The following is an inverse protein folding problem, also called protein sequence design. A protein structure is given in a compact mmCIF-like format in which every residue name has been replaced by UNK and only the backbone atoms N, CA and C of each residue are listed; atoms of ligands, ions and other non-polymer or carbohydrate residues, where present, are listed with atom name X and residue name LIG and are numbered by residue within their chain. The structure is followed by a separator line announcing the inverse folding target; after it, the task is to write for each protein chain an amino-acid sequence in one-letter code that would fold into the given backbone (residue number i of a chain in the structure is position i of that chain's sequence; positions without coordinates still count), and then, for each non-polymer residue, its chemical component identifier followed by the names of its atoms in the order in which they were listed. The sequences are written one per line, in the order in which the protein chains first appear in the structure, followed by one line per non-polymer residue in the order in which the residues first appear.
data_IF_588364074839
#
_entry.id   IF_588364074839
#
_cell.length_a   1.000
_cell.length_b   1.000
_cell.length_c   1.000
_cell.angle_alpha   90.00
_cell.angle_beta   90.00
_cell.angle_gamma   90.00
#
_symmetry.space_group_name_H-M   'P 1'
#
loop_
_entity.id
_entity.type
_entity.pdbx_description
1 polymer ?
#
# COMPACT_ATOMS: atom_id res chain seq x y z
N UNK A 1 -0.45 -10.91 27.23
CA UNK A 1 1.06 -12.36 27.31
C UNK A 1 1.00 -12.24 26.31
N UNK A 2 2.08 -11.66 25.38
CA UNK A 2 2.27 -11.82 23.81
C UNK A 2 2.26 -13.06 23.57
N UNK A 3 1.83 -13.36 22.78
CA UNK A 3 1.91 -15.21 21.96
C UNK A 3 3.32 -14.98 21.47
N UNK A 4 3.85 -15.82 22.27
CA UNK A 4 5.61 -16.38 21.62
C UNK A 4 5.46 -17.17 20.35
N UNK A 5 5.90 -16.41 19.10
CA UNK A 5 6.22 -17.48 18.30
C UNK A 5 5.81 -16.68 16.77
N UNK A 6 5.28 -15.67 16.33
CA UNK A 6 5.69 -15.09 15.18
C UNK A 6 6.41 -14.66 14.99
N UNK A 7 7.24 -14.72 13.86
CA UNK A 7 8.12 -13.83 13.17
C UNK A 7 7.66 -12.49 13.18
N UNK A 8 8.19 -11.36 13.04
CA UNK A 8 8.08 -10.03 13.11
C UNK A 8 8.12 -10.11 11.39
N UNK A 9 7.04 -9.69 11.21
CA UNK A 9 6.79 -8.92 9.59
C UNK A 9 7.18 -8.44 9.13
N UNK A 10 8.45 -7.61 8.54
CA UNK A 10 8.57 -7.11 7.69
C UNK A 10 8.05 -5.72 7.41
N UNK A 11 8.46 -4.82 8.11
CA UNK A 11 7.15 -3.53 7.68
C UNK A 11 7.57 -2.91 6.43
N UNK A 12 6.54 -2.25 6.08
CA UNK A 12 6.44 -1.91 4.78
C UNK A 12 6.37 -0.37 4.87
N UNK A 13 7.08 0.55 4.02
CA UNK A 13 6.85 1.76 3.97
C UNK A 13 6.59 2.52 2.61
N UNK A 14 5.39 2.31 2.11
CA UNK A 14 5.11 3.04 0.98
C UNK A 14 4.49 3.95 0.29
N UNK A 15 5.93 5.19 -0.54
CA UNK A 15 5.12 6.40 -0.68
C UNK A 15 4.08 6.61 -2.02
N UNK A 16 3.29 6.84 -1.74
CA UNK A 16 2.40 6.74 -2.68
C UNK A 16 1.98 8.63 -3.25
N UNK A 17 3.14 8.49 -4.13
CA UNK A 17 3.08 10.35 -4.81
C UNK A 17 2.08 10.94 -5.30
N UNK A 18 0.70 10.19 -5.79
CA UNK A 18 -0.60 10.72 -6.51
C UNK A 18 -0.37 10.93 -7.97
N UNK A 19 -1.04 12.28 -7.87
CA UNK A 19 -0.94 12.91 -9.12
C UNK A 19 0.36 13.73 -9.06
N UNK A 20 1.75 13.83 -8.53
CA UNK A 20 2.26 15.10 -8.06
C UNK A 20 3.66 14.77 -8.63
N UNK A 21 4.64 15.79 -8.88
CA UNK A 21 5.62 15.64 -9.45
C UNK A 21 5.85 15.24 -10.89
N UNK A 22 6.45 16.42 -11.62
CA UNK A 22 7.06 16.24 -13.00
C UNK A 22 7.97 15.33 -12.91
N UNK A 23 8.85 15.04 -14.18
CA UNK A 23 9.88 13.94 -14.65
C UNK A 23 11.11 15.03 -13.58
N UNK A 24 11.08 16.27 -13.61
CA UNK A 24 12.68 16.90 -13.13
C UNK A 24 12.18 16.82 -11.65
N UNK A 25 10.92 17.40 -11.19
CA UNK A 25 11.05 16.95 -9.80
C UNK A 25 11.14 15.91 -8.73
N UNK A 26 10.72 14.88 -9.94
CA UNK A 26 10.78 13.36 -9.39
C UNK A 26 12.60 13.18 -9.30
N UNK A 27 13.16 13.79 -10.34
CA UNK A 27 14.70 13.22 -10.18
C UNK A 27 15.09 14.11 -9.33
N UNK A 28 14.99 15.20 -8.84
CA UNK A 28 15.53 16.27 -8.05
C UNK A 28 15.26 15.15 -6.30
N UNK A 29 13.94 15.08 -6.55
CA UNK A 29 13.79 14.31 -5.53
C UNK A 29 14.22 12.90 -4.52
N UNK A 30 14.88 12.03 -6.00
CA UNK A 30 15.20 10.84 -5.80
C UNK A 30 16.46 11.41 -5.26
N UNK A 31 17.49 12.35 -5.60
CA UNK A 31 18.64 12.53 -5.84
C UNK A 31 18.98 13.17 -4.19
N UNK A 32 17.75 14.12 -3.65
CA UNK A 32 18.05 14.25 -2.44
C UNK A 32 17.80 13.03 -1.75
N UNK A 33 16.98 12.10 -1.85
CA UNK A 33 16.47 11.13 -1.15
C UNK A 33 18.06 9.86 -0.93
N UNK A 34 18.42 9.55 -2.25
CA UNK A 34 19.55 9.17 -1.95
C UNK A 34 20.64 9.62 -1.73
N UNK A 35 21.33 10.88 -1.04
CA UNK A 35 22.17 11.54 -0.81
C UNK A 35 21.50 11.29 0.53
N UNK A 36 20.71 11.34 1.78
CA UNK A 36 20.52 11.15 2.77
C UNK A 36 20.98 9.60 3.42
N UNK A 37 20.40 8.79 2.30
CA UNK A 37 20.77 7.33 2.93
C UNK A 37 20.09 6.50 1.58
N UNK A 38 21.20 4.69 1.92
CA UNK A 38 20.18 3.89 1.22
C UNK A 38 19.34 3.35 1.81
N UNK A 39 18.23 2.40 1.49
CA UNK A 39 16.93 2.24 2.21
C UNK A 39 17.68 1.05 3.06
N UNK A 40 17.04 0.70 4.63
CA UNK A 40 17.52 -0.02 5.50
C UNK A 40 16.64 -1.16 4.93
N UNK A 41 17.69 -2.35 5.43
CA UNK A 41 16.79 -3.86 5.10
C UNK A 41 15.67 -4.15 5.81
N UNK A 42 15.68 -3.63 6.94
CA UNK A 42 14.79 -4.24 7.64
C UNK A 42 13.48 -3.80 7.74
N UNK A 43 13.38 -2.29 6.72
CA UNK A 43 12.14 -1.86 6.30
C UNK A 43 11.89 -2.38 4.30
N UNK A 44 10.72 -2.29 3.93
CA UNK A 44 10.57 -2.59 2.82
C UNK A 44 10.02 -1.28 2.50
N UNK A 45 10.86 -0.20 1.30
CA UNK A 45 10.77 1.12 0.81
C UNK A 45 10.27 1.26 -0.45
N UNK A 46 9.51 1.37 -0.76
CA UNK A 46 8.56 1.28 -1.60
C UNK A 46 8.59 3.24 -2.11
N UNK A 47 8.69 3.06 -3.53
CA UNK A 47 8.22 4.44 -4.27
C UNK A 47 7.41 4.28 -4.91
N UNK A 48 6.11 4.73 -5.53
CA UNK A 48 4.81 4.57 -6.05
C UNK A 48 4.51 6.34 -7.15
N UNK A 49 5.63 6.12 -7.88
CA UNK A 49 5.41 7.44 -8.79
C UNK A 49 4.19 7.39 -9.44
N UNK A 50 3.82 8.78 -10.54
CA UNK A 50 2.85 8.44 -11.81
C UNK A 50 3.72 7.92 -12.62
N UNK A 51 3.26 7.16 -13.61
CA UNK A 51 3.84 6.17 -14.89
C UNK A 51 5.30 6.95 -15.37
N UNK A 52 4.98 8.08 -15.99
CA UNK A 52 6.10 8.86 -17.00
C UNK A 52 7.48 9.24 -15.74
N UNK A 53 7.83 8.82 -14.33
CA UNK A 53 8.41 9.05 -13.55
C UNK A 53 8.99 7.61 -13.39
N UNK A 54 8.10 6.38 -13.93
CA UNK A 54 8.80 4.83 -13.35
C UNK A 54 9.98 4.74 -14.33
N UNK A 55 10.23 4.72 -15.44
CA UNK A 55 11.35 4.49 -16.21
C UNK A 55 12.31 5.08 -15.51
N UNK A 56 12.58 6.33 -14.75
CA UNK A 56 13.80 7.12 -13.93
C UNK A 56 14.15 6.39 -12.29
N UNK A 57 12.94 6.37 -11.77
CA UNK A 57 13.35 5.79 -10.38
C UNK A 57 13.58 4.32 -11.07
N UNK A 58 13.17 3.07 -11.58
CA UNK A 58 13.49 2.44 -11.54
C UNK A 58 15.36 2.02 -12.07
N UNK A 59 15.53 3.02 -12.84
CA UNK A 59 17.25 3.91 -12.92
C UNK A 59 18.56 3.74 -12.28
N UNK A 60 17.59 5.17 -11.20
CA UNK A 60 17.85 5.70 -10.29
C UNK A 60 18.36 4.62 -9.05
N UNK A 61 17.62 4.07 -8.94
CA UNK A 61 16.87 3.03 -7.63
C UNK A 61 17.54 1.59 -7.51
N UNK A 62 18.61 1.63 -8.65
CA UNK A 62 18.64 0.10 -8.77
C UNK A 62 20.02 -0.18 -8.12
N UNK A 63 20.11 -1.15 -6.90
CA UNK A 63 20.91 -1.59 -6.29
C UNK A 63 21.01 -0.72 -4.55
N UNK A 64 19.84 0.30 -4.46
CA UNK A 64 19.97 1.44 -3.28
C UNK A 64 19.06 0.71 -2.30
N UNK A 65 18.06 -0.04 -2.58
CA UNK A 65 17.39 -1.16 -1.23
C UNK A 65 16.18 -0.07 -1.53
N UNK A 66 15.84 1.02 -2.21
CA UNK A 66 14.76 1.17 -2.48
C UNK A 66 13.83 0.59 -3.88
N UNK A 67 12.77 0.27 -3.61
CA UNK A 67 11.33 -0.61 -4.54
C UNK A 67 11.23 0.47 -5.27
N UNK A 68 10.26 0.11 -6.84
CA UNK A 68 10.01 0.97 -7.43
C UNK A 68 8.45 0.14 -7.64
N UNK A 69 7.18 0.86 -6.72
CA UNK A 69 5.80 0.30 -7.33
C UNK A 69 4.90 1.30 -8.76
N UNK A 70 3.76 1.02 -8.84
CA UNK A 70 2.60 1.66 -9.60
C UNK A 70 1.65 2.17 -8.71
N UNK A 71 1.27 3.24 -9.32
CA UNK A 71 0.07 3.66 -8.49
C UNK A 71 -1.37 2.91 -9.13
N UNK A 72 -1.82 2.14 -10.83
CA UNK A 72 -2.38 1.46 -10.90
C UNK A 72 -2.16 0.72 -12.28
N UNK A 73 -3.23 -0.55 -12.34
CA UNK A 73 -2.53 -1.16 -13.92
C UNK A 73 -3.81 -1.56 -14.23
N UNK A 74 -3.79 -2.26 -16.06
CA UNK A 74 -4.78 -2.59 -16.32
C UNK A 74 -4.64 -4.26 -15.86
N UNK A 75 -6.50 -4.52 -16.06
CA UNK A 75 -6.45 -6.10 -15.89
C UNK A 75 -6.03 -6.95 -16.98
N UNK A 76 -5.89 -6.73 -18.33
CA UNK A 76 -5.51 -6.53 -19.69
C UNK A 76 -4.67 -6.49 -19.94
N UNK A 77 -3.99 -7.63 -20.64
CA UNK A 77 -3.09 -7.90 -21.27
C UNK A 77 -1.97 -6.93 -21.95
N UNK A 78 -2.99 -6.78 -23.14
CA UNK A 78 -2.43 -5.94 -24.15
C UNK A 78 -3.87 -5.49 -25.64
N UNK A 79 -3.61 -4.27 -25.92
CA UNK A 79 -4.48 -4.54 -26.89
C UNK A 79 -5.30 -3.39 -27.28
N UNK A 80 -6.76 -3.26 -27.50
CA UNK A 80 -7.47 -2.11 -27.69
C UNK A 80 -7.65 -1.44 -26.75
N UNK A 81 -7.02 -0.42 -25.40
CA UNK A 81 -6.67 -0.13 -24.12
C UNK A 81 -6.57 1.40 -24.08
N UNK A 82 -6.86 2.32 -25.03
CA UNK A 82 -6.30 3.62 -24.99
C UNK A 82 -5.65 4.27 -23.77
N UNK A 83 -4.78 4.60 -23.81
CA UNK A 83 -4.54 4.62 -22.13
C UNK A 83 -3.91 4.17 -21.22
N UNK A 84 -3.97 2.86 -21.24
CA UNK A 84 -3.98 2.18 -20.05
C UNK A 84 -2.18 1.14 -19.89
N UNK A 85 -1.70 0.96 -19.10
CA UNK A 85 -0.56 0.31 -18.41
C UNK A 85 -0.62 -0.96 -18.24
N UNK A 86 -0.45 -1.92 -18.96
CA UNK A 86 -0.34 -3.31 -18.52
C UNK A 86 0.63 -4.13 -17.47
N UNK A 87 0.58 -5.10 -16.81
CA UNK A 87 1.31 -5.47 -15.52
C UNK A 87 2.78 -5.91 -16.47
N UNK A 88 2.66 -6.23 -17.55
CA UNK A 88 3.77 -6.74 -18.64
C UNK A 88 4.60 -5.66 -18.85
N UNK A 89 4.44 -4.53 -19.19
CA UNK A 89 4.88 -2.91 -19.45
C UNK A 89 5.40 -2.70 -17.68
N UNK A 90 4.92 -3.28 -17.01
CA UNK A 90 5.15 -2.43 -15.40
C UNK A 90 6.29 -3.44 -14.98
N UNK A 91 6.29 -4.91 -15.55
CA UNK A 91 7.86 -5.63 -15.07
C UNK A 91 8.61 -5.27 -15.83
N UNK A 92 8.76 -5.10 -17.36
CA UNK A 92 9.51 -4.64 -17.66
C UNK A 92 10.55 -3.78 -17.16
N UNK A 93 10.19 -2.81 -16.69
CA UNK A 93 10.75 -1.60 -15.49
C UNK A 93 11.12 -2.09 -14.31
N UNK A 94 11.22 -3.36 -14.06
CA UNK A 94 11.54 -4.08 -12.65
C UNK A 94 10.45 -3.40 -11.68
N UNK A 95 9.20 -2.92 -11.88
CA UNK A 95 7.89 -2.61 -10.89
C UNK A 95 7.50 -4.09 -10.47
N UNK A 96 7.73 -3.49 -8.81
CA UNK A 96 7.50 -5.17 -8.07
C UNK A 96 5.93 -4.60 -7.19
N UNK A 97 5.49 -3.84 -7.26
CA UNK A 97 4.19 -3.40 -6.17
C UNK A 97 3.42 -3.05 -7.17
N UNK A 98 2.09 -2.53 -6.76
CA UNK A 98 0.84 -2.24 -7.47
C UNK A 98 0.04 -1.95 -6.91
N UNK A 99 -0.69 -0.64 -6.30
CA UNK A 99 -1.66 -0.48 -5.39
C UNK A 99 -2.66 -0.74 -6.52
N UNK A 100 -4.54 -1.10 -5.71
CA UNK A 100 -5.02 -1.71 -6.04
C UNK A 100 -6.17 -1.16 -5.91
N UNK A 101 -6.97 -0.41 -6.07
CA UNK A 101 -8.68 0.09 -5.44
C UNK A 101 -8.28 1.13 -4.53
N UNK A 102 -7.65 2.00 -4.65
CA UNK A 102 -7.40 2.89 -3.73
C UNK A 102 -8.29 4.33 -3.95
N UNK A 103 -8.84 4.60 -3.08
CA UNK A 103 -9.79 5.14 -2.26
C UNK A 103 -9.87 6.42 -3.66
N UNK A 104 -9.31 7.17 -4.07
CA UNK A 104 -9.55 8.04 -5.11
C UNK A 104 -9.98 7.34 -6.35
N UNK A 105 -9.64 6.60 -7.01
CA UNK A 105 -9.83 5.94 -7.46
C UNK A 105 -11.22 4.89 -8.09
N UNK A 106 -11.79 4.90 -6.64
CA UNK A 106 -13.18 4.03 -6.51
C UNK A 106 -14.29 5.57 -6.34
N UNK A 107 -13.82 6.52 -5.43
CA UNK A 107 -14.82 7.93 -6.25
C UNK A 107 -14.57 8.75 -7.02
N UNK A 108 -13.44 8.83 -7.59
CA UNK A 108 -13.41 9.76 -8.97
C UNK A 108 -13.29 9.03 -10.08
N UNK A 109 -12.87 7.72 -10.43
CA UNK A 109 -12.70 7.35 -11.49
C UNK A 109 -14.12 6.20 -11.38
N UNK A 110 -14.87 6.38 -10.64
CA UNK A 110 -15.67 5.42 -10.34
C UNK A 110 -15.49 3.55 -10.32
N UNK A 111 -14.29 3.02 -10.64
CA UNK A 111 -13.28 2.08 -10.07
C UNK A 111 -14.46 1.00 -9.14
N UNK A 112 -14.62 -0.05 -9.59
CA UNK A 112 -15.60 -0.79 -8.85
C UNK A 112 -15.02 -1.80 -8.53
N UNK A 113 -15.46 -2.86 -7.49
CA UNK A 113 -15.20 -4.17 -7.04
C UNK A 113 -15.00 -4.91 -7.91
N UNK A 114 -15.61 -5.37 -9.03
CA UNK A 114 -15.39 -6.37 -10.20
C UNK A 114 -13.85 -5.86 -10.98
N UNK A 115 -13.95 -4.41 -10.94
CA UNK A 115 -12.60 -4.10 -11.75
C UNK A 115 -11.81 -4.12 -11.14
N UNK A 116 -11.54 -4.37 -9.79
CA UNK A 116 -10.64 -4.47 -8.29
C UNK A 116 -10.51 -5.41 -8.47
N UNK A 117 -11.42 -6.80 -8.39
CA UNK A 117 -11.17 -8.13 -8.05
C UNK A 117 -10.55 -8.47 -9.52
N UNK A 118 -10.85 -8.38 -10.70
CA UNK A 118 -9.93 -8.51 -12.32
C UNK A 118 -8.59 -8.32 -12.47
N UNK A 119 -8.43 -6.41 -11.73
CA UNK A 119 -6.48 -6.28 -11.47
C UNK A 119 -5.81 -6.81 -10.44
N UNK A 120 -7.03 -7.25 -9.02
CA UNK A 120 -6.02 -8.02 -8.03
C UNK A 120 -5.52 -9.51 -8.56
N UNK A 121 -6.21 -10.19 -9.36
CA UNK A 121 -6.03 -11.78 -9.77
C UNK A 121 -5.46 -11.47 -10.71
N UNK A 122 -5.24 -10.59 -11.54
CA UNK A 122 -4.30 -10.52 -12.77
C UNK A 122 -3.02 -10.26 -12.04
N UNK A 123 -2.61 -9.30 -11.04
CA UNK A 123 -1.28 -8.98 -10.08
C UNK A 123 -0.92 -10.18 -9.66
N UNK A 124 -1.59 -11.12 -9.16
CA UNK A 124 -0.89 -11.87 -8.40
C UNK A 124 -0.49 -13.15 -8.98
N UNK A 125 -1.50 -13.80 -10.31
CA UNK A 125 -0.80 -14.38 -11.10
C UNK A 125 0.28 -14.22 -11.90
N UNK A 126 0.40 -12.84 -12.03
CA UNK A 126 1.65 -12.53 -13.01
C UNK A 126 2.69 -11.79 -12.10
N UNK A 127 2.93 -12.13 -11.07
CA UNK A 127 4.23 -11.76 -9.92
C UNK A 127 4.59 -10.27 -9.48
N UNK A 128 3.14 -9.39 -9.66
CA UNK A 128 3.36 -8.28 -9.18
C UNK A 128 2.26 -8.56 -7.91
N UNK A 129 2.97 -7.84 -6.83
CA UNK A 129 2.77 -7.68 -5.28
C UNK A 129 1.84 -6.53 -5.28
N UNK A 130 0.55 -6.92 -4.72
CA UNK A 130 -0.62 -5.85 -4.77
C UNK A 130 -0.39 -5.43 -3.40
N UNK A 131 -1.57 -4.11 -3.50
CA UNK A 131 -1.44 -3.24 -2.65
C UNK A 131 -3.00 -2.88 -2.34
N UNK A 132 -3.90 -3.73 -1.69
CA UNK A 132 -5.22 -3.54 -2.17
C UNK A 132 -5.68 -2.57 -1.18
N UNK A 133 -6.08 -1.61 -1.66
CA UNK A 133 -7.04 -0.36 -0.74
C UNK A 133 -8.59 -0.59 -0.53
N UNK A 134 -8.57 -0.68 1.24
CA UNK A 134 -9.95 -0.78 1.56
C UNK A 134 -10.52 -0.04 2.43
N UNK A 135 -11.29 0.84 2.69
CA UNK A 135 -11.63 1.66 3.68
C UNK A 135 -13.30 2.34 3.45
N UNK A 136 -13.63 2.72 4.52
CA UNK A 136 -14.70 3.45 4.59
C UNK A 136 -14.86 4.89 5.06
N UNK A 137 -15.91 5.40 4.05
CA UNK A 137 -16.28 6.96 4.80
C UNK A 137 -16.98 7.12 5.87
N UNK A 138 -16.89 8.61 6.42
CA UNK A 138 -17.14 8.96 7.91
C UNK A 138 -18.79 8.51 8.10
N UNK A 139 -19.40 8.60 7.07
CA UNK A 139 -20.87 7.77 7.21
C UNK A 139 -21.09 6.51 7.76
N UNK A 140 -19.97 5.53 6.79
CA UNK A 140 -20.18 4.12 7.26
C UNK A 140 -19.85 4.47 8.92
N UNK A 141 -18.88 4.56 9.00
CA UNK A 141 -18.12 4.63 10.34
C UNK A 141 -19.15 4.87 11.72
N UNK A 142 -19.64 6.57 11.22
CA UNK A 142 -20.66 6.77 12.76
C UNK A 142 -22.21 5.59 12.14
N UNK A 143 -22.29 5.19 11.54
CA UNK A 143 -23.43 3.92 11.19
C UNK A 143 -23.26 3.25 11.55
N UNK A 144 -22.14 2.89 12.73
CA UNK A 144 -21.62 1.42 12.68
C UNK A 144 -21.06 0.25 11.92
N UNK A 145 -21.13 0.75 10.54
CA UNK A 145 -21.04 -0.35 9.53
C UNK A 145 -19.59 -0.52 9.01
N UNK A 146 -18.43 0.19 9.81
CA UNK A 146 -17.20 0.34 8.95
C UNK A 146 -16.53 -1.23 8.38
N UNK A 147 -16.54 -2.12 9.83
CA UNK A 147 -16.08 -3.67 9.44
C UNK A 147 -17.10 -4.15 8.81
N UNK A 148 -18.30 -4.20 8.83
CA UNK A 148 -18.81 -4.74 7.33
C UNK A 148 -18.58 -4.00 5.81
N UNK A 149 -18.05 -2.53 6.00
CA UNK A 149 -18.18 -2.36 4.73
C UNK A 149 -16.61 -2.94 4.31
N UNK A 150 -15.38 -2.92 5.22
CA UNK A 150 -14.04 -3.36 4.87
C UNK A 150 -14.04 -5.02 4.46
N UNK A 151 -14.55 -5.48 4.89
CA UNK A 151 -14.88 -6.88 5.11
C UNK A 151 -15.86 -7.34 3.79
N UNK A 152 -16.84 -6.85 3.16
CA UNK A 152 -17.05 -6.65 2.18
C UNK A 152 -16.37 -6.40 0.61
N UNK A 153 -15.64 -5.34 0.83
CA UNK A 153 -14.48 -4.91 -0.12
C UNK A 153 -13.01 -6.14 -0.17
N UNK A 154 -12.72 -6.70 1.19
CA UNK A 154 -11.89 -7.38 1.29
C UNK A 154 -12.35 -9.32 0.78
N UNK A 155 -13.63 -9.17 1.08
CA UNK A 155 -14.32 -10.72 0.45
C UNK A 155 -14.36 -10.69 -1.22
N UNK A 156 -14.93 -9.45 -1.92
CA UNK A 156 -15.06 -9.03 -3.28
C UNK A 156 -13.53 -9.25 -3.94
N UNK A 157 -13.11 -8.57 -2.98
CA UNK A 157 -11.61 -8.84 -4.07
C UNK A 157 -10.65 -10.39 -4.32
N UNK A 158 -10.83 -11.22 -2.94
CA UNK A 158 -10.21 -12.02 -3.54
C UNK A 158 -11.26 -13.64 -3.22
N UNK A 159 -12.20 -13.22 -4.08
CA UNK A 159 -12.97 -14.24 -4.29
C UNK A 159 -12.23 -15.07 -5.49
N UNK A 160 -12.34 -16.47 -5.59
CA UNK A 160 -11.88 -17.51 -6.21
C UNK A 160 -10.28 -17.37 -6.64
N UNK A 161 -9.55 -16.43 -5.25
CA UNK A 161 -8.12 -16.80 -5.40
C UNK A 161 -7.81 -17.74 -4.10
N UNK A 162 -6.75 -18.42 -4.24
CA UNK A 162 -6.23 -19.41 -2.53
C UNK A 162 -5.12 -19.14 -1.64
N UNK A 163 -4.58 -19.76 -1.17
CA UNK A 163 -3.76 -19.23 0.37
C UNK A 163 -2.66 -19.63 -0.92
N UNK A 164 -2.35 -19.76 -1.56
CA UNK A 164 -1.32 -19.71 -2.57
C UNK A 164 -0.55 -18.13 -3.65
N UNK A 165 -2.03 -18.06 -4.15
CA UNK A 165 -2.13 -16.85 -4.32
C UNK A 165 -1.78 -15.58 -3.78
N UNK A 166 -2.15 -15.36 -2.57
CA UNK A 166 -2.24 -14.35 -1.61
C UNK A 166 -0.60 -14.20 -0.92
N UNK A 167 0.43 -14.89 -1.09
CA UNK A 167 1.32 -14.85 -0.51
C UNK A 167 2.15 -13.61 -0.37
N UNK A 168 2.01 -12.72 -1.44
CA UNK A 168 2.67 -11.81 -1.57
C UNK A 168 1.39 -10.22 -1.25
N UNK A 169 0.33 -10.87 -1.05
CA UNK A 169 -0.89 -9.66 -0.90
C UNK A 169 -0.77 -8.74 0.17
N UNK A 170 -0.61 -7.06 0.25
CA UNK A 170 -0.53 -6.19 1.12
C UNK A 170 -2.07 -5.59 0.69
N UNK A 171 -2.80 -5.49 2.57
CA UNK A 171 -3.45 -4.45 2.42
C UNK A 171 -3.34 -3.50 2.98
N UNK A 172 -3.86 -2.40 1.94
CA UNK A 172 -3.63 -0.74 3.44
C UNK A 172 -5.18 -0.20 3.88
N UNK A 173 -5.13 -0.08 5.00
CA UNK A 173 -6.46 0.39 5.10
C UNK A 173 -6.52 1.60 5.37
N UNK A 174 -7.47 2.25 4.59
CA UNK A 174 -7.63 3.90 3.82
C UNK A 174 -9.04 4.53 4.97
N UNK A 175 -8.75 5.17 6.24
CA UNK A 175 -9.97 5.83 6.53
C UNK A 175 -10.10 7.27 5.65
N UNK A 176 -10.97 6.90 5.06
CA UNK A 176 -11.52 7.71 3.70
C UNK A 176 -11.48 9.46 4.57
N UNK A 177 -12.31 9.50 5.53
CA UNK A 177 -12.86 10.20 6.93
C UNK A 177 -11.32 11.05 7.13
N UNK A 178 -10.44 10.44 7.32
CA UNK A 178 -8.60 10.78 7.56
C UNK A 178 -8.27 11.16 6.71
N UNK A 179 -8.24 11.00 5.33
CA UNK A 179 -7.33 10.83 3.92
C UNK A 179 -7.36 12.76 3.81
N UNK A 180 -6.21 13.54 3.99
CA UNK A 180 -6.39 14.31 2.70
C UNK A 180 -6.91 15.85 3.85
N UNK A 181 -7.51 15.06 5.04
CA UNK A 181 -8.07 16.57 6.00
C UNK A 181 -6.99 17.11 7.06
N UNK A 182 -6.26 16.43 7.24
CA UNK A 182 -4.99 16.87 8.47
C UNK A 182 -5.50 15.74 9.65
N UNK A 183 -6.40 15.86 9.37
CA UNK A 183 -6.72 14.52 10.67
C UNK A 183 -6.36 13.05 10.15
N UNK A 184 -5.56 12.67 11.71
CA UNK A 184 -4.97 11.46 11.25
C UNK A 184 -6.46 10.90 12.18
N UNK A 185 -6.68 9.11 11.96
CA UNK A 185 -7.43 8.35 12.65
C UNK A 185 -6.48 8.04 14.00
N UNK A 186 -6.93 8.02 15.32
CA UNK A 186 -5.68 7.40 16.18
C UNK A 186 -5.52 6.25 16.05
N UNK A 187 -4.25 5.65 16.36
CA UNK A 187 -3.69 4.50 16.46
C UNK A 187 -4.54 3.40 16.69
N UNK A 188 -5.18 3.62 17.67
CA UNK A 188 -6.25 2.56 18.34
C UNK A 188 -7.28 2.47 17.25
N UNK A 189 -8.45 3.40 16.89
CA UNK A 189 -8.89 3.23 15.55
C UNK A 189 -8.46 2.52 14.48
N UNK A 190 -6.98 2.66 14.14
CA UNK A 190 -6.60 2.21 12.94
C UNK A 190 -6.05 0.41 12.73
N UNK A 191 -5.60 0.28 14.80
CA UNK A 191 -5.42 -0.94 14.91
C UNK A 191 -6.73 -2.00 14.89
N UNK A 192 -7.91 -1.32 15.66
CA UNK A 192 -9.08 -2.27 15.08
C UNK A 192 -9.61 -2.30 14.46
N UNK A 193 -9.37 -1.84 12.94
CA UNK A 193 -9.60 -1.89 11.47
C UNK A 193 -8.75 -2.92 11.15
N UNK A 194 -7.11 -2.65 11.01
CA UNK A 194 -6.33 -3.26 10.67
C UNK A 194 -6.58 -5.34 11.22
N UNK A 195 -6.55 -4.95 12.78
CA UNK A 195 -7.10 -6.49 13.25
C UNK A 195 -8.58 -7.11 12.84
N UNK A 196 -9.75 -6.48 12.33
CA UNK A 196 -10.40 -6.95 11.42
C UNK A 196 -10.53 -7.65 10.22
N UNK A 197 -9.79 -6.73 9.71
CA UNK A 197 -9.10 -7.35 8.38
C UNK A 197 -8.26 -8.70 8.82
N UNK A 198 -6.82 -8.92 9.29
CA UNK A 198 -6.36 -9.92 9.86
C UNK A 198 -6.96 -10.72 10.35
N UNK A 199 -8.35 -11.04 11.26
CA UNK A 199 -9.09 -12.03 11.76
C UNK A 199 -10.20 -12.10 10.90
N UNK A 200 -10.14 -11.26 9.44
CA UNK A 200 -11.35 -11.93 8.44
C UNK A 200 -10.37 -13.26 7.61
N UNK A 201 -9.08 -12.64 7.39
CA UNK A 201 -8.20 -12.86 6.30
C UNK A 201 -7.42 -14.82 7.10
N UNK A 202 -7.82 -14.67 8.58
CA UNK A 202 -7.68 -15.77 9.82
C UNK A 202 -8.76 -16.91 9.07
N UNK A 203 -9.81 -16.10 9.14
CA UNK A 203 -11.04 -16.86 9.15
C UNK A 203 -11.35 -17.54 8.01
N UNK A 204 -11.08 -16.85 6.67
CA UNK A 204 -11.00 -17.37 5.28
C UNK A 204 -9.94 -17.87 4.74
N UNK A 205 -8.84 -18.32 5.45
CA UNK A 205 -7.64 -18.44 4.13
C UNK A 205 -6.41 -19.29 6.04
N UNK A 206 -7.08 -19.13 7.03
CA UNK A 206 -5.88 -19.86 7.95
C UNK A 206 -5.11 -18.28 8.63
N UNK A 207 -4.78 -19.18 9.45
CA UNK A 207 -4.04 -18.00 10.35
C UNK A 207 -2.23 -18.41 9.85
N UNK A 208 -1.95 -19.01 9.20
CA UNK A 208 -0.50 -19.21 8.45
C UNK A 208 -0.57 -17.87 8.07
N UNK A 209 -1.25 -17.71 6.68
CA UNK A 209 -1.47 -16.77 5.61
C UNK A 209 -1.65 -15.51 6.81
N UNK A 210 -2.56 -15.09 7.22
CA UNK A 210 -3.27 -14.15 8.37
C UNK A 210 -1.89 -13.45 9.00
N UNK A 211 -0.82 -14.40 9.55
CA UNK A 211 0.20 -14.13 9.99
C UNK A 211 1.65 -13.63 9.00
N UNK A 212 1.21 -13.64 7.60
CA UNK A 212 2.17 -13.41 6.83
C UNK A 212 1.73 -12.08 5.99
N UNK A 213 0.85 -11.49 6.18
CA UNK A 213 0.21 -10.54 5.23
C UNK A 213 0.15 -9.22 5.96
N UNK A 214 1.09 -8.65 5.61
CA UNK A 214 1.38 -6.93 5.99
C UNK A 214 -0.12 -6.12 5.77
N UNK A 215 -0.47 -5.86 6.88
CA UNK A 215 -1.51 -4.48 6.70
C UNK A 215 -0.97 -3.07 6.84
N UNK A 216 -1.47 -2.21 6.06
CA UNK A 216 -0.89 -0.90 5.84
C UNK A 216 -2.06 0.11 6.41
N UNK A 217 -1.58 1.07 7.43
CA UNK A 217 -2.17 2.79 7.71
C UNK A 217 -2.52 3.44 6.16
N UNK A 218 -3.27 3.73 5.99
CA UNK A 218 -3.35 4.58 4.75
C UNK A 218 -3.35 5.72 5.33
N UNK A 219 -4.02 5.67 6.63
CA UNK A 219 -4.49 7.32 6.74
C UNK A 219 -3.74 8.40 6.69
N UNK A 220 -3.28 10.06 7.00
CA UNK A 220 -2.84 11.11 7.62
C UNK A 220 -1.43 10.12 8.32
N UNK A 221 -0.62 10.07 7.74
CA UNK A 221 1.07 9.75 8.35
C UNK A 221 1.96 10.73 8.07
N UNK A 222 2.90 11.03 9.00
CA UNK A 222 3.91 11.91 9.35
C UNK A 222 5.44 11.55 9.95
N UNK A 223 6.15 12.23 9.98
CA UNK A 223 7.46 11.70 10.83
C UNK A 223 7.17 11.72 12.25
N UNK A 224 6.38 12.41 12.59
CA UNK A 224 6.17 12.82 14.56
C UNK A 224 5.10 11.74 14.91
N UNK A 225 4.29 10.67 14.00
CA UNK A 225 3.54 10.35 14.11
C UNK A 225 3.71 8.90 14.05
N UNK A 226 4.32 8.44 13.04
CA UNK A 226 4.22 7.15 12.46
C UNK A 226 4.70 6.18 13.79
N UNK A 227 5.51 6.39 14.29
CA UNK A 227 5.87 5.45 15.59
C UNK A 227 4.89 4.82 16.41
N UNK A 228 4.01 5.59 16.56
CA UNK A 228 2.25 5.54 17.60
C UNK A 228 1.77 4.38 16.94
N UNK A 229 1.98 4.47 15.40
CA UNK A 229 1.05 3.23 14.39
C UNK A 229 1.70 2.16 14.42
N UNK A 230 3.23 2.58 14.53
CA UNK A 230 4.41 1.33 14.53
C UNK A 230 4.38 0.65 15.96
N UNK A 231 3.80 0.82 17.11
CA UNK A 231 3.70 -0.28 18.10
C UNK A 231 2.45 -0.98 18.21
N UNK A 232 1.53 -0.47 17.12
CA UNK A 232 0.29 -1.50 17.58
C UNK A 232 0.85 -3.13 16.42
N UNK A 233 -0.07 -4.03 16.92
CA UNK A 233 0.35 -5.26 17.00
C UNK A 233 0.09 -5.72 15.40
N UNK A 234 -1.25 -5.38 15.09
CA UNK A 234 -1.80 -5.27 13.58
C UNK A 234 -1.63 -4.46 12.46
N UNK A 235 -0.58 -3.28 12.59
CA UNK A 235 -0.07 -1.94 11.72
C UNK A 235 1.18 -2.64 11.48
N UNK A 236 1.80 -3.19 9.89
CA UNK A 236 2.11 -3.73 9.45
C UNK A 236 3.46 -2.61 8.36
N UNK A 237 2.87 -1.49 8.94
CA UNK A 237 3.75 -0.40 8.08
C UNK A 237 2.37 0.64 7.78
N UNK A 238 3.00 1.62 6.60
CA UNK A 238 2.45 2.84 6.07
C UNK A 238 2.03 2.59 4.39
N UNK A 239 0.62 3.09 3.75
CA UNK A 239 0.82 3.95 2.70
C UNK A 239 0.53 5.24 2.46
N UNK A 240 1.87 6.06 2.34
CA UNK A 240 1.50 7.50 2.90
C UNK A 240 1.81 8.46 1.61
N UNK A 241 0.60 9.39 1.73
CA UNK A 241 0.63 10.27 0.55
C UNK A 241 1.36 11.65 0.44
N UNK A 242 1.35 12.46 1.09
CA UNK A 242 2.26 13.94 1.20
C UNK A 242 3.39 14.20 1.37
N UNK A 243 3.46 12.94 3.24
CA UNK A 243 4.84 13.23 3.23
C UNK A 243 5.84 12.59 2.46
N UNK A 244 5.32 11.87 1.87
CA UNK A 244 6.38 10.72 0.57
C UNK A 244 6.87 11.44 -0.21
N UNK A 245 6.41 13.02 -1.13
CA UNK A 245 6.40 13.51 -1.75
C UNK A 245 8.29 14.82 -1.42
N UNK A 246 8.49 14.48 -0.42
CA UNK A 246 9.82 15.19 0.54
C UNK A 246 10.81 14.17 0.98
N UNK A 247 11.89 13.99 0.50
CA UNK A 247 12.48 13.25 0.27
C UNK A 247 13.38 13.04 2.16
N UNK A 248 13.37 14.34 2.41
CA UNK A 248 13.89 14.16 3.87
C UNK A 248 12.41 13.87 5.26
N UNK A 249 10.98 14.05 4.45
CA UNK A 249 9.90 13.58 5.11
C UNK A 249 10.18 12.29 5.28
N UNK A 250 10.13 11.83 3.99
CA UNK A 250 10.00 10.16 3.69
C UNK A 250 11.18 9.37 4.21
N UNK A 251 12.51 10.00 4.59
CA UNK A 251 13.94 9.68 5.26
C UNK A 251 13.11 9.59 6.73
N UNK A 252 12.77 10.69 7.19
CA UNK A 252 12.43 10.56 8.23
C UNK A 252 11.38 9.46 9.05
N UNK A 253 10.28 8.85 8.29
CA UNK A 253 9.42 7.60 8.19
C UNK A 253 9.90 6.83 8.13
N UNK A 254 11.03 6.16 6.99
CA UNK A 254 12.11 5.08 7.20
C UNK A 254 12.54 4.65 8.77
N UNK A 255 12.86 5.73 9.04
CA UNK A 255 13.52 6.09 10.38
C UNK A 255 12.73 5.57 11.30
N UNK A 256 11.47 5.96 11.25
CA UNK A 256 10.77 5.68 12.39
C UNK A 256 10.01 4.71 12.81
N UNK A 257 9.86 4.35 11.76
CA UNK A 257 9.53 2.71 11.38
C UNK A 257 10.44 1.61 11.50
N UNK A 258 12.10 1.76 11.43
CA UNK A 258 12.88 1.35 11.81
C UNK A 258 13.11 1.19 13.47
N UNK A 259 13.00 2.01 13.77
CA UNK A 259 13.07 2.83 15.13
C UNK A 259 12.04 2.49 16.36
N UNK A 260 11.10 1.61 15.58
CA UNK A 260 9.52 1.27 16.43
C UNK A 260 9.39 -0.06 17.12
#
# INVERSE_FOLDING_TARGET
MPLKGAAMRKPILAGNWKMNLTYHQAEAMVEELLSLGKAPESVESILLPNFLCIPLLADKLKGTGYQVGAQNMSSEDQGAFTGEISWDMLKDLGVSYCIIGHSERRTLYLENNSQIEKKLRKAVKTGIKPILCVGESLEKRQAGEAKKRIEGQVHRALVGLDQEDLQDLVIAYEPLWAIGSGQAASPEDAEDMCLTIRQWIEKGYGSDLADKIRILYGGSVKPDNIASFMEKENIDGALVGGASLKAKDFYALIEGVQNA
#
